data_IF_669495972098
#
_entry.id   IF_669495972098
#
_cell.length_a   1.000
_cell.length_b   1.000
_cell.length_c   1.000
_cell.angle_alpha   90.00
_cell.angle_beta   90.00
_cell.angle_gamma   90.00
#
_symmetry.space_group_name_H-M   'P 1'
#
loop_
_entity.id
_entity.type
_entity.pdbx_description
1 polymer ?
#
# COMPACT_ATOMS: atom_id res chain seq x y z
N UNK A 1 28.97 -56.91 -32.93
CA UNK A 1 29.07 -55.77 -31.94
C UNK A 1 28.46 -54.47 -32.38
N UNK A 2 27.25 -54.51 -31.55
CA UNK A 2 26.51 -53.05 -31.54
C UNK A 2 26.35 -52.32 -30.30
N UNK A 3 26.93 -51.29 -30.28
CA UNK A 3 27.07 -50.83 -29.24
C UNK A 3 25.67 -49.35 -28.97
N UNK A 4 24.62 -49.67 -28.07
CA UNK A 4 23.57 -48.19 -27.85
C UNK A 4 24.62 -47.75 -27.00
N UNK A 5 24.67 -46.52 -27.26
CA UNK A 5 24.53 -45.23 -26.47
C UNK A 5 23.01 -44.96 -26.08
N UNK A 6 23.28 -44.72 -24.92
CA UNK A 6 22.24 -44.61 -24.30
C UNK A 6 22.20 -43.50 -23.59
N UNK A 7 21.10 -42.11 -24.18
CA UNK A 7 21.57 -41.22 -23.55
C UNK A 7 20.53 -40.76 -22.91
N UNK A 8 21.64 -40.15 -21.55
CA UNK A 8 20.81 -39.96 -20.42
C UNK A 8 20.73 -38.61 -20.07
N UNK A 9 19.07 -38.00 -20.26
CA UNK A 9 18.81 -36.96 -20.23
C UNK A 9 18.44 -36.36 -18.41
N UNK A 10 19.44 -35.71 -17.99
CA UNK A 10 19.15 -35.17 -16.25
C UNK A 10 17.74 -34.24 -16.47
N UNK A 11 16.74 -34.88 -15.21
CA UNK A 11 15.65 -34.15 -15.36
C UNK A 11 16.50 -32.81 -14.68
N UNK A 12 16.09 -31.67 -14.92
CA UNK A 12 16.67 -30.39 -14.24
C UNK A 12 15.21 -30.43 -13.51
N UNK A 13 15.52 -30.68 -12.40
CA UNK A 13 14.61 -30.00 -11.09
C UNK A 13 15.04 -28.62 -10.86
N UNK A 14 14.09 -27.88 -11.41
CA UNK A 14 14.24 -26.39 -10.89
C UNK A 14 13.60 -26.67 -9.72
N UNK A 15 14.55 -26.00 -8.58
CA UNK A 15 14.26 -25.78 -7.55
C UNK A 15 13.84 -24.29 -7.52
N UNK A 16 12.56 -23.97 -7.33
CA UNK A 16 11.66 -22.78 -7.06
C UNK A 16 12.56 -22.11 -5.90
N UNK A 17 13.70 -21.59 -5.73
CA UNK A 17 14.57 -21.34 -4.51
C UNK A 17 13.63 -19.87 -4.31
N UNK A 18 12.23 -19.69 -3.57
CA UNK A 18 12.18 -18.62 -3.24
C UNK A 18 12.70 -18.30 -2.19
N UNK A 19 14.18 -17.48 -2.32
CA UNK A 19 14.73 -16.66 -2.09
C UNK A 19 13.92 -15.37 -1.35
N UNK A 20 13.69 -15.66 -0.01
CA UNK A 20 13.26 -14.68 1.02
C UNK A 20 14.06 -13.41 1.12
N UNK A 21 14.14 -12.40 0.31
CA UNK A 21 15.37 -11.10 -0.05
C UNK A 21 15.76 -11.07 1.15
N UNK A 22 17.17 -10.69 1.17
CA UNK A 22 17.92 -10.54 2.50
C UNK A 22 17.32 -9.33 2.96
N UNK A 23 17.25 -9.50 4.38
CA UNK A 23 15.93 -8.77 5.14
C UNK A 23 16.95 -7.72 5.57
N UNK A 24 16.15 -6.49 5.81
CA UNK A 24 17.40 -5.36 6.14
C UNK A 24 16.89 -5.48 7.83
N UNK A 25 17.82 -5.50 8.74
CA UNK A 25 18.08 -5.01 9.98
C UNK A 25 17.48 -4.02 10.59
N UNK A 26 16.16 -3.39 11.19
CA UNK A 26 15.86 -2.27 11.65
C UNK A 26 16.87 -1.76 12.22
N UNK A 27 17.47 -0.46 12.61
CA UNK A 27 17.95 0.17 13.30
C UNK A 27 17.35 0.67 14.73
N UNK A 28 17.72 1.44 15.80
CA UNK A 28 17.03 1.29 17.06
C UNK A 28 15.74 1.91 16.79
N UNK A 29 15.40 2.63 15.97
CA UNK A 29 14.39 3.48 16.04
C UNK A 29 13.55 3.70 14.28
N UNK A 30 13.86 2.27 13.92
CA UNK A 30 12.96 2.08 12.77
C UNK A 30 12.35 0.36 13.05
N UNK A 31 11.29 0.65 11.95
CA UNK A 31 10.59 -0.65 12.01
C UNK A 31 10.56 -1.39 10.72
N UNK A 32 10.76 -2.63 10.72
CA UNK A 32 10.93 -3.65 9.24
C UNK A 32 9.40 -3.57 9.05
N UNK A 33 9.20 -4.04 7.77
CA UNK A 33 8.27 -4.36 7.38
C UNK A 33 7.88 -5.72 6.84
N UNK A 34 9.22 -6.23 7.19
CA UNK A 34 8.92 -7.57 7.40
C UNK A 34 8.63 -8.66 8.56
N UNK A 35 8.24 -7.52 9.67
CA UNK A 35 8.01 -7.51 11.01
C UNK A 35 6.26 -7.66 11.35
N UNK A 36 5.49 -6.89 10.34
CA UNK A 36 4.29 -6.61 10.36
C UNK A 36 3.53 -7.94 9.77
N UNK A 37 2.25 -8.14 10.70
CA UNK A 37 1.84 -9.49 10.06
C UNK A 37 1.18 -9.66 9.14
N UNK A 38 0.74 -11.05 9.09
CA UNK A 38 -0.63 -11.54 8.03
C UNK A 38 -0.73 -12.30 8.79
N UNK A 39 -2.20 -11.96 9.22
CA UNK A 39 -3.76 -10.99 8.38
C UNK A 39 -2.74 -9.77 8.72
N UNK A 40 -2.97 -8.51 7.80
CA UNK A 40 -2.73 -7.19 8.63
C UNK A 40 -3.26 -6.51 9.71
N UNK A 41 -2.62 -6.02 10.12
CA UNK A 41 -2.74 -4.93 11.72
C UNK A 41 -3.42 -3.73 11.57
N UNK A 42 -4.09 -3.80 11.87
CA UNK A 42 -4.76 -2.17 12.02
C UNK A 42 -3.92 -1.26 13.18
N UNK A 43 -3.39 -0.15 13.35
CA UNK A 43 -3.08 0.88 14.54
C UNK A 43 -3.90 1.96 14.49
N UNK A 44 -3.97 2.71 15.16
CA UNK A 44 -4.44 4.25 15.84
C UNK A 44 -3.04 4.84 15.59
N UNK A 45 -2.75 5.92 14.54
CA UNK A 45 -1.88 6.93 14.73
C UNK A 45 -1.59 8.43 14.74
N UNK A 46 -1.24 8.88 15.99
CA UNK A 46 -1.30 10.97 16.11
C UNK A 46 -0.26 11.18 15.11
N UNK A 47 0.61 10.69 13.94
CA UNK A 47 1.47 11.17 13.25
C UNK A 47 0.91 12.39 12.45
N UNK A 48 1.16 13.01 11.88
CA UNK A 48 0.52 13.89 11.23
C UNK A 48 0.74 13.88 9.70
N UNK A 49 -0.21 13.87 9.56
CA UNK A 49 -0.44 12.95 7.88
C UNK A 49 -1.29 14.40 6.72
N UNK A 50 -0.53 14.34 5.57
CA UNK A 50 -0.94 15.99 4.95
C UNK A 50 -0.72 15.09 3.29
N UNK A 51 -1.85 15.11 2.56
CA UNK A 51 -1.92 15.31 1.29
C UNK A 51 -1.70 16.47 0.75
N UNK A 52 -1.20 16.78 -0.34
CA UNK A 52 -1.05 18.21 -1.07
C UNK A 52 -1.43 17.43 -2.57
N UNK A 53 -2.63 18.08 -3.19
CA UNK A 53 -2.21 17.49 -4.91
C UNK A 53 -2.91 19.08 -5.46
N UNK A 54 -2.63 19.40 -6.48
CA UNK A 54 -2.40 20.57 -7.46
C UNK A 54 -2.17 21.69 -6.62
N UNK A 55 -1.26 21.63 -5.38
CA UNK A 55 -0.69 22.67 -4.69
C UNK A 55 -2.31 22.95 -3.75
N UNK A 56 -3.03 22.52 -3.41
CA UNK A 56 -4.32 22.10 -2.67
C UNK A 56 -3.62 21.23 -1.48
N UNK A 57 -3.95 21.53 0.13
CA UNK A 57 -3.95 20.71 0.71
C UNK A 57 -5.68 19.81 0.32
N UNK A 58 -5.70 18.52 0.18
CA UNK A 58 -6.72 18.04 -0.01
C UNK A 58 -7.03 16.71 1.12
N UNK A 59 -5.88 16.62 1.98
CA UNK A 59 -6.02 16.20 3.30
C UNK A 59 -5.41 16.57 4.60
N UNK A 60 -5.44 16.26 5.85
CA UNK A 60 -4.64 17.01 6.81
C UNK A 60 -5.13 16.44 8.35
N UNK A 61 -4.26 15.77 8.60
CA UNK A 61 -4.61 14.73 9.76
C UNK A 61 -3.79 14.47 11.30
N UNK A 62 -4.09 14.53 12.60
CA UNK A 62 -3.73 13.34 13.41
C UNK A 62 -4.45 12.70 13.82
N UNK A 63 -5.34 11.69 13.24
CA UNK A 63 -6.42 11.33 13.60
C UNK A 63 -6.14 9.90 12.96
N UNK A 64 -5.13 9.11 12.00
CA UNK A 64 -5.06 8.26 11.18
C UNK A 64 -5.08 7.05 11.28
N UNK A 65 -5.57 5.91 11.09
CA UNK A 65 -5.29 4.56 10.77
C UNK A 65 -3.84 4.04 9.65
N UNK A 66 -2.97 3.80 10.45
CA UNK A 66 -2.14 2.41 9.70
C UNK A 66 -2.26 1.25 9.32
N UNK A 67 -2.35 0.95 8.73
CA UNK A 67 -1.96 -0.62 8.56
C UNK A 67 -0.86 -0.98 8.06
N UNK A 68 -0.52 -2.13 8.77
CA UNK A 68 0.75 -2.97 8.90
C UNK A 68 0.11 -4.53 8.30
N UNK A 69 0.93 -4.26 7.09
CA UNK A 69 1.45 -5.51 6.01
C UNK A 69 2.52 -6.20 5.77
N UNK A 70 2.74 -7.27 6.20
CA UNK A 70 4.54 -7.85 5.51
C UNK A 70 4.58 -7.63 4.38
N UNK A 71 5.98 -6.97 4.18
CA UNK A 71 6.29 -6.75 2.71
C UNK A 71 6.09 -5.97 2.50
N UNK A 72 5.31 -4.69 2.88
CA UNK A 72 4.72 -3.64 2.66
C UNK A 72 4.50 -2.10 3.40
N UNK A 73 5.09 -1.15 3.42
CA UNK A 73 5.12 0.10 4.06
C UNK A 73 3.46 0.51 4.31
N UNK A 74 3.80 1.19 5.93
CA UNK A 74 2.54 1.27 6.14
C UNK A 74 1.69 2.18 5.45
N UNK A 75 0.27 1.46 5.09
CA UNK A 75 -0.48 2.37 4.24
C UNK A 75 -1.85 3.09 5.40
N UNK A 76 -1.75 4.45 5.02
CA UNK A 76 -2.30 5.30 5.74
C UNK A 76 -4.01 5.64 5.73
N UNK A 77 -4.91 5.34 6.71
CA UNK A 77 -6.51 5.55 5.64
C UNK A 77 -7.02 6.61 7.13
N UNK A 78 -7.17 7.78 6.21
CA UNK A 78 -7.42 9.30 6.90
C UNK A 78 -9.35 9.02 6.96
N UNK A 79 -9.37 9.77 8.30
CA UNK A 79 -10.92 10.13 8.61
C UNK A 79 -11.62 11.18 7.66
N UNK A 80 -12.60 10.64 7.39
CA UNK A 80 -13.68 11.52 5.81
C UNK A 80 -13.74 12.81 6.85
N UNK A 81 -13.36 13.17 7.89
CA UNK A 81 -13.70 14.40 7.79
C UNK A 81 -13.04 15.28 8.24
N UNK A 82 -11.19 14.29 7.94
CA UNK A 82 -10.26 15.73 8.04
C UNK A 82 -9.86 15.30 6.56
N UNK A 83 -10.65 15.23 5.49
CA UNK A 83 -10.38 14.92 3.73
C UNK A 83 -11.27 15.70 3.66
N UNK A 84 -10.53 16.51 2.65
CA UNK A 84 -11.79 17.71 2.04
C UNK A 84 -12.80 17.14 0.39
N UNK A 85 -13.52 15.85 0.62
CA UNK A 85 -14.02 14.82 0.42
C UNK A 85 -15.10 14.72 -0.85
N UNK A 86 -15.85 16.22 0.13
CA UNK A 86 -17.28 16.90 -1.05
C UNK A 86 -16.68 17.59 -2.06
N UNK A 87 -15.17 18.62 -2.06
CA UNK A 87 -14.88 18.99 -2.45
C UNK A 87 -14.23 18.69 -3.97
N UNK A 88 -13.18 17.75 -3.77
CA UNK A 88 -12.00 17.21 -4.34
C UNK A 88 -12.46 16.04 -5.19
N UNK A 89 -13.11 15.08 -4.10
CA UNK A 89 -13.10 13.56 -4.26
C UNK A 89 -14.79 13.13 -4.96
N UNK A 90 -14.72 12.47 -6.20
CA UNK A 90 -15.76 11.89 -6.98
C UNK A 90 -15.64 10.47 -7.18
N UNK A 91 -16.57 10.18 -6.79
CA UNK A 91 -16.51 8.08 -7.14
C UNK A 91 -16.20 8.09 -8.35
N UNK A 92 -15.83 6.93 -8.54
CA UNK A 92 -15.28 6.94 -9.95
C UNK A 92 -16.42 6.29 -11.18
N UNK A 93 -16.71 6.44 -11.98
CA UNK A 93 -18.05 6.86 -13.06
C UNK A 93 -18.00 5.45 -13.38
N UNK A 94 -16.51 4.56 -13.84
CA UNK A 94 -16.63 3.20 -13.78
C UNK A 94 -17.35 2.21 -13.19
N UNK A 95 -17.65 2.31 -11.91
CA UNK A 95 -18.44 1.23 -10.81
C UNK A 95 -16.80 0.36 -10.32
N UNK A 96 -15.69 1.03 -10.80
CA UNK A 96 -14.14 0.30 -10.30
C UNK A 96 -14.44 0.02 -8.83
N UNK A 97 -14.10 -1.24 -8.46
CA UNK A 97 -13.82 -1.90 -7.34
C UNK A 97 -13.31 -3.04 -7.33
N UNK A 98 -11.99 -3.33 -5.91
CA UNK A 98 -11.18 -4.37 -5.89
C UNK A 98 -11.31 -5.31 -4.97
N UNK A 99 -11.43 -6.90 -4.78
CA UNK A 99 -11.40 -7.36 -3.81
C UNK A 99 -9.98 -7.23 -3.18
N UNK A 100 -9.91 -6.91 -1.63
CA UNK A 100 -9.12 -7.71 -0.37
C UNK A 100 -9.71 -8.97 0.22
N UNK A 101 -8.45 -10.24 0.49
CA UNK A 101 -8.76 -11.40 0.99
C UNK A 101 -9.25 -10.77 2.82
N UNK A 102 -8.40 -10.00 2.92
CA UNK A 102 -8.35 -9.58 4.07
C UNK A 102 -9.73 -8.49 4.93
N UNK A 103 -9.22 -7.47 3.84
CA UNK A 103 -10.23 -6.26 4.24
C UNK A 103 -12.17 -6.30 3.51
N UNK A 104 -11.91 -7.00 2.31
CA UNK A 104 -13.30 -6.98 1.86
C UNK A 104 -13.42 -6.25 0.61
N UNK A 105 -14.42 -5.92 0.17
CA UNK A 105 -14.27 -4.54 -1.45
C UNK A 105 -13.98 -3.48 -1.15
N UNK A 106 -13.05 -2.85 -1.87
CA UNK A 106 -12.63 -1.32 -2.04
C UNK A 106 -13.53 -0.97 -3.14
N UNK A 107 -13.84 0.33 -2.43
CA UNK A 107 -14.38 1.28 -3.49
C UNK A 107 -13.21 2.38 -3.88
N UNK A 108 -13.59 3.30 -4.81
CA UNK A 108 -12.33 4.14 -5.43
C UNK A 108 -12.76 5.25 -5.53
N UNK A 109 -12.22 6.58 -5.64
CA UNK A 109 -12.19 8.02 -5.57
C UNK A 109 -11.74 8.25 -7.03
N UNK A 110 -11.94 8.89 -7.57
CA UNK A 110 -11.18 9.93 -8.63
C UNK A 110 -11.00 11.34 -7.67
N UNK A 111 -9.79 11.85 -7.92
CA UNK A 111 -9.60 13.34 -7.03
C UNK A 111 -9.49 14.08 -7.47
N UNK A 112 -9.83 15.14 -8.17
CA UNK A 112 -9.94 16.35 -8.89
C UNK A 112 -9.81 17.91 -8.35
N UNK A 113 -8.71 18.57 -8.64
CA UNK A 113 -9.04 19.77 -8.07
C UNK A 113 -8.25 21.27 -9.06
N UNK A 114 -9.37 22.07 -9.15
CA UNK A 114 -8.16 22.97 -10.13
C UNK A 114 -8.50 22.80 -11.40
N UNK A 115 -9.21 21.47 -12.06
CA UNK A 115 -9.46 21.24 -13.34
C UNK A 115 -8.21 19.82 -13.47
N UNK A 116 -7.19 19.85 -12.82
CA UNK A 116 -6.25 18.15 -12.76
C UNK A 116 -6.97 17.35 -11.85
N UNK A 117 -6.98 16.10 -12.76
CA UNK A 117 -7.27 14.76 -12.67
C UNK A 117 -6.74 13.63 -12.06
N UNK A 118 -6.95 12.54 -11.09
CA UNK A 118 -6.61 11.82 -11.35
C UNK A 118 -7.35 10.44 -10.74
N UNK A 119 -7.52 9.31 -11.78
CA UNK A 119 -8.77 8.61 -11.53
C UNK A 119 -7.67 7.49 -10.40
N UNK A 120 -8.53 6.85 -9.92
CA UNK A 120 -8.49 5.74 -8.62
C UNK A 120 -7.57 5.96 -7.88
N UNK A 121 -7.72 7.17 -7.64
CA UNK A 121 -6.59 7.64 -6.83
C UNK A 121 -6.25 7.18 -4.88
N UNK A 122 -7.69 7.06 -4.51
CA UNK A 122 -8.21 7.03 -3.48
C UNK A 122 -8.77 6.18 -3.16
N UNK A 123 -8.80 5.05 -2.50
CA UNK A 123 -10.07 4.17 -1.92
C UNK A 123 -10.76 4.22 -0.70
N UNK A 124 -11.65 3.34 -0.21
CA UNK A 124 -12.09 3.34 0.78
C UNK A 124 -12.90 1.86 1.00
N UNK A 125 -13.05 1.19 2.12
CA UNK A 125 -13.80 0.30 2.47
C UNK A 125 -15.67 0.76 3.12
N UNK A 126 -16.45 0.71 2.66
CA UNK A 126 -17.73 0.45 3.37
C UNK A 126 -18.02 -0.32 4.12
N UNK A 127 -17.84 -1.19 3.75
CA UNK A 127 -18.04 -2.86 4.57
C UNK A 127 -16.71 -4.12 4.77
N UNK A 128 -15.76 -3.36 5.43
CA UNK A 128 -14.76 -3.46 5.64
C UNK A 128 -15.26 -5.43 6.78
N UNK A 129 -14.30 -6.19 6.23
CA UNK A 129 -14.72 -7.45 7.18
C UNK A 129 -13.83 -6.86 8.49
N UNK A 130 -14.91 -7.21 9.58
CA UNK A 130 -15.34 -7.82 11.14
C UNK A 130 -15.14 -8.42 11.45
N UNK A 131 -14.30 -8.34 12.86
CA UNK A 131 -14.23 -7.00 13.57
C UNK A 131 -13.05 -6.48 13.77
N UNK A 132 -12.00 -7.00 12.44
CA UNK A 132 -10.84 -6.85 12.59
C UNK A 132 -10.02 -5.22 11.93
N UNK A 133 -11.28 -4.93 10.98
CA UNK A 133 -10.55 -3.72 9.92
C UNK A 133 -12.27 -2.86 9.94
N UNK A 134 -12.85 -3.18 11.15
CA UNK A 134 -14.24 -2.23 11.30
C UNK A 134 -14.36 -1.03 11.62
N UNK A 135 -12.68 -0.47 12.17
CA UNK A 135 -12.23 0.74 12.73
C UNK A 135 -11.52 1.68 11.21
N UNK A 136 -11.06 1.37 10.20
CA UNK A 136 -10.95 1.70 8.68
C UNK A 136 -12.47 1.59 7.85
N UNK A 137 -13.52 1.44 8.59
CA UNK A 137 -15.29 1.81 7.69
C UNK A 137 -14.60 3.32 6.97
N UNK A 138 -15.01 3.77 5.82
CA UNK A 138 -14.98 4.58 5.36
C UNK A 138 -14.21 5.67 5.56
N UNK A 139 -13.07 5.58 5.77
CA UNK A 139 -11.67 5.81 5.97
C UNK A 139 -11.16 5.97 4.36
N UNK A 140 -10.55 6.83 4.59
CA UNK A 140 -9.37 7.42 2.70
C UNK A 140 -8.22 7.12 2.55
N UNK A 141 -7.99 5.86 2.02
CA UNK A 141 -6.37 5.46 1.55
C UNK A 141 -6.24 6.12 0.31
N UNK A 142 -4.61 6.49 0.05
CA UNK A 142 -4.62 7.75 -0.90
C UNK A 142 -3.36 6.89 -1.44
N UNK A 143 -3.24 6.68 -2.84
CA UNK A 143 -2.01 6.14 -3.89
C UNK A 143 -0.71 7.22 -3.78
N UNK A 144 0.40 7.53 -2.93
CA UNK A 144 1.18 8.80 -3.17
C UNK A 144 1.74 9.04 -3.86
N UNK A 145 1.95 7.64 -4.84
CA UNK A 145 2.69 8.25 -6.12
C UNK A 145 1.69 9.15 -6.96
N UNK A 146 0.51 9.15 -7.02
CA UNK A 146 -0.27 9.56 -7.96
C UNK A 146 -0.55 11.23 -7.17
N UNK A 147 -0.02 11.64 -6.14
CA UNK A 147 0.08 12.91 -5.40
C UNK A 147 1.40 13.73 -6.07
N UNK A 148 0.61 15.09 -5.40
CA UNK A 148 2.13 16.01 -5.67
C UNK A 148 3.09 15.80 -4.25
N UNK A 149 2.59 15.98 -3.64
CA UNK A 149 3.13 15.62 -1.99
C UNK A 149 2.44 15.02 -0.94
N UNK A 150 3.48 13.68 -0.19
CA UNK A 150 2.75 13.54 1.01
C UNK A 150 3.23 13.06 2.03
N UNK A 151 3.32 13.95 3.39
CA UNK A 151 3.62 13.86 4.37
C UNK A 151 3.33 13.07 5.48
N UNK A 152 4.53 12.72 6.39
CA UNK A 152 4.05 12.26 7.68
C UNK A 152 4.88 12.44 8.75
N UNK A 153 4.36 13.67 9.67
CA UNK A 153 5.21 14.32 10.88
C UNK A 153 5.85 15.43 9.89
N UNK A 154 5.46 15.77 8.78
CA UNK A 154 6.35 16.60 7.97
C UNK A 154 7.28 16.12 7.17
N UNK A 155 7.85 14.99 7.27
CA UNK A 155 8.43 14.04 6.03
C UNK A 155 8.11 14.08 5.11
N UNK A 156 8.44 14.03 4.14
CA UNK A 156 8.13 13.53 2.25
C UNK A 156 8.20 12.26 2.58
N UNK A 157 6.82 11.92 1.75
CA UNK A 157 6.64 10.48 1.99
C UNK A 157 7.83 10.13 0.36
N UNK A 158 8.32 9.06 0.35
CA UNK A 158 8.60 7.78 -0.49
C UNK A 158 6.98 6.93 -1.14
N UNK A 159 6.38 7.04 -2.19
CA UNK A 159 5.79 6.19 -2.67
C UNK A 159 6.51 4.73 -2.53
N UNK A 160 5.74 3.77 -2.19
CA UNK A 160 5.53 1.97 -2.53
C UNK A 160 5.82 1.47 -3.74
N UNK A 161 6.80 1.43 -4.55
CA UNK A 161 7.24 1.01 -5.75
C UNK A 161 6.34 0.43 -6.13
N UNK A 162 5.68 0.51 -7.50
CA UNK A 162 4.84 -0.10 -8.51
C UNK A 162 3.73 0.96 -8.60
N UNK A 163 2.46 0.23 -9.39
CA UNK A 163 0.81 1.62 -9.50
C UNK A 163 -0.09 0.33 -8.56
N UNK A 164 -0.36 -0.86 -7.53
CA UNK A 164 -0.64 -1.63 -7.37
C UNK A 164 -0.90 -0.89 -5.50
N UNK A 165 0.23 -0.93 -5.41
CA UNK A 165 0.17 -0.75 -3.30
C UNK A 165 0.40 0.71 -3.17
N UNK A 166 -0.56 0.92 -2.02
CA UNK A 166 -0.79 1.67 -1.25
C UNK A 166 0.30 2.42 -0.02
N UNK A 167 1.42 1.61 -0.16
CA UNK A 167 2.14 1.86 1.12
C UNK A 167 3.17 3.09 0.83
N UNK A 168 3.95 3.86 2.05
CA UNK A 168 4.10 5.17 2.40
C UNK A 168 5.16 4.91 3.25
N UNK A 169 6.58 5.09 2.41
CA UNK A 169 7.81 4.48 2.98
C UNK A 169 8.08 5.97 3.33
N UNK A 170 8.57 5.84 4.80
CA UNK A 170 9.24 7.04 5.93
C UNK A 170 10.63 6.43 6.14
N UNK A 171 11.93 7.31 6.63
CA UNK A 171 12.80 6.74 7.44
C UNK A 171 12.83 6.07 8.38
N UNK A 172 11.85 6.03 8.97
CA UNK A 172 11.60 5.41 10.26
C UNK A 172 11.19 3.65 9.66
N UNK A 173 10.96 3.55 8.33
CA UNK A 173 10.50 2.59 7.78
C UNK A 173 11.63 1.70 6.91
N UNK A 174 12.04 0.34 7.23
CA UNK A 174 13.05 -0.53 6.80
C UNK A 174 12.03 -1.50 5.46
N UNK A 175 12.78 -1.90 4.24
CA UNK A 175 12.46 -2.87 3.28
C UNK A 175 13.17 -3.87 3.55
N UNK A 176 13.54 -4.95 2.76
CA UNK A 176 13.40 -5.03 1.26
C UNK A 176 11.65 -4.47 0.63
N UNK A 177 11.23 -3.95 0.37
CA UNK A 177 9.40 -3.62 -0.05
C UNK A 177 9.15 -4.11 -1.57
N UNK A 178 8.14 -4.37 -1.23
CA UNK A 178 7.28 -5.00 -2.36
C UNK A 178 7.18 -4.31 -3.41
N UNK A 179 6.92 -4.56 -4.68
CA UNK A 179 6.62 -3.63 -5.98
C UNK A 179 7.71 -3.17 -7.44
N UNK A 180 8.68 -3.88 -6.90
CA UNK A 180 9.66 -3.49 -8.00
C UNK A 180 9.44 -4.73 -8.75
N UNK A 181 10.21 -4.90 -10.02
CA UNK A 181 10.56 -6.12 -10.82
C UNK A 181 10.84 -7.52 -10.02
N UNK A 182 10.29 -8.18 -9.79
CA UNK A 182 10.92 -9.74 -9.50
C UNK A 182 10.48 -9.33 -7.68
N UNK A 183 9.89 -9.02 -7.59
CA UNK A 183 8.61 -8.85 -5.86
C UNK A 183 7.93 -9.87 -6.27
N UNK A 184 7.14 -9.84 -7.14
CA UNK A 184 5.73 -10.36 -6.80
C UNK A 184 5.44 -11.43 -6.02
N UNK A 185 6.24 -12.41 -5.94
CA UNK A 185 5.97 -13.70 -5.15
C UNK A 185 6.42 -13.54 -3.90
N UNK A 186 6.53 -12.15 -3.22
CA UNK A 186 6.66 -11.95 -1.90
C UNK A 186 5.28 -11.55 -0.85
#
# INVERSE_FOLDING_TARGET
MKFLFRYFIPTITIKMSYSIPYRILPGSSQESVWDYPRPPRVEDTSKHIEVIFNDVVIADTRHAKRVLETSHPPTYYLPSEDVRLKEFFKPVSNGKSSYCEWKGVANYYTIEVNGKKVENAAWYYSKPTEPQFSSIKDHIAIYANQMDECRVDGERVIPQPGQFYGGWITKDIVGPFKGKPDTMGW
#
